data_IF_183674445618
#
_entry.id   IF_183674445618
#
_cell.length_a   1.000
_cell.length_b   1.000
_cell.length_c   1.000
_cell.angle_alpha   90.00
_cell.angle_beta   90.00
_cell.angle_gamma   90.00
#
_symmetry.space_group_name_H-M   'P 1'
#
loop_
_entity.id
_entity.type
_entity.pdbx_description
1 polymer ?
#
# COMPACT_ATOMS: atom_id res chain seq x y z
N UNK A 1 31.32 33.73 -24.57
CA UNK A 1 33.32 33.51 -24.79
C UNK A 1 33.59 32.16 -24.44
N UNK A 2 33.74 31.31 -25.30
CA UNK A 2 33.49 29.72 -26.03
C UNK A 2 33.00 29.15 -26.26
N UNK A 3 32.49 29.02 -27.42
CA UNK A 3 32.23 27.99 -28.38
C UNK A 3 32.68 26.80 -28.11
N UNK A 4 31.90 25.46 -28.26
CA UNK A 4 32.61 24.38 -28.96
C UNK A 4 31.35 23.46 -29.90
N UNK A 5 31.86 23.71 -31.04
CA UNK A 5 31.08 23.00 -32.56
C UNK A 5 31.61 22.06 -32.95
N UNK A 6 30.91 21.37 -33.52
CA UNK A 6 31.04 20.40 -34.79
C UNK A 6 30.91 18.48 -34.51
N UNK A 7 30.44 18.16 -34.88
CA UNK A 7 30.18 17.56 -36.72
C UNK A 7 29.44 15.95 -36.70
N UNK A 8 28.13 16.53 -37.28
CA UNK A 8 27.97 15.48 -38.46
C UNK A 8 28.68 14.63 -39.63
N UNK A 9 28.73 13.76 -39.72
CA UNK A 9 30.02 13.19 -41.07
C UNK A 9 29.25 12.14 -41.35
N UNK A 10 28.54 12.31 -42.46
CA UNK A 10 27.50 10.93 -43.52
C UNK A 10 28.82 10.28 -44.43
N UNK A 11 28.44 9.08 -44.96
CA UNK A 11 28.45 8.49 -46.49
C UNK A 11 30.33 7.59 -46.42
N UNK A 12 30.34 6.90 -47.10
CA UNK A 12 29.71 6.10 -47.95
C UNK A 12 30.57 5.00 -48.27
N UNK A 13 30.33 3.64 -49.03
CA UNK A 13 29.46 2.81 -49.50
C UNK A 13 30.48 1.91 -50.45
N UNK A 14 30.47 0.83 -50.99
CA UNK A 14 31.25 -0.34 -52.31
C UNK A 14 32.20 -1.23 -52.29
N UNK A 15 32.37 -1.83 -52.47
CA UNK A 15 32.49 -3.30 -51.99
C UNK A 15 33.72 -4.13 -52.59
N UNK A 16 33.85 -5.64 -52.34
CA UNK A 16 34.49 -6.13 -53.21
C UNK A 16 33.94 -8.05 -53.21
N UNK A 17 33.71 -8.58 -53.61
CA UNK A 17 33.37 -9.87 -54.04
C UNK A 17 34.39 -10.63 -54.77
N UNK A 18 34.86 -12.15 -53.82
CA UNK A 18 35.44 -12.85 -54.36
C UNK A 18 34.74 -14.45 -54.49
N UNK A 19 34.18 -15.01 -55.75
CA UNK A 19 33.74 -15.84 -55.76
C UNK A 19 34.80 -17.00 -56.03
N UNK A 20 34.46 -18.02 -54.98
CA UNK A 20 35.44 -18.85 -55.41
C UNK A 20 34.03 -19.99 -56.08
N UNK A 21 34.34 -20.99 -56.91
CA UNK A 21 33.16 -22.62 -56.99
C UNK A 21 34.24 -23.05 -56.64
N UNK A 22 33.17 -24.54 -56.06
CA UNK A 22 33.79 -25.63 -55.81
C UNK A 22 32.57 -27.08 -55.80
N UNK A 23 32.50 -27.72 -56.66
CA UNK A 23 31.67 -28.65 -57.32
C UNK A 23 31.83 -29.45 -56.65
N UNK A 24 30.14 -30.17 -55.64
CA UNK A 24 30.45 -31.37 -54.82
C UNK A 24 29.29 -31.37 -54.22
N UNK A 25 28.06 -32.61 -54.39
CA UNK A 25 26.62 -32.72 -54.01
C UNK A 25 27.57 -33.56 -52.62
N UNK A 26 26.64 -33.67 -51.46
CA UNK A 26 26.17 -34.31 -50.46
C UNK A 26 25.28 -33.62 -49.80
N UNK A 27 24.34 -34.06 -48.99
CA UNK A 27 23.46 -33.38 -47.96
C UNK A 27 23.95 -33.76 -46.67
N UNK A 28 23.33 -32.81 -45.92
CA UNK A 28 23.07 -32.61 -44.47
C UNK A 28 22.17 -31.32 -44.13
N UNK A 29 21.12 -31.79 -43.91
CA UNK A 29 20.37 -30.40 -42.66
C UNK A 29 21.20 -30.68 -41.80
N UNK A 30 21.81 -28.94 -41.51
CA UNK A 30 21.69 -28.70 -40.23
C UNK A 30 21.08 -27.47 -39.86
N UNK A 31 19.83 -28.08 -38.91
CA UNK A 31 19.27 -27.61 -37.99
C UNK A 31 19.99 -27.13 -36.98
N UNK A 32 20.45 -26.52 -36.77
CA UNK A 32 20.96 -25.80 -35.59
C UNK A 32 19.89 -25.93 -34.39
N UNK A 33 19.45 -26.76 -33.79
CA UNK A 33 18.91 -26.95 -32.79
C UNK A 33 19.86 -26.32 -31.42
N UNK A 34 19.24 -24.99 -31.07
CA UNK A 34 20.07 -24.73 -29.31
C UNK A 34 18.93 -25.21 -28.73
N UNK A 35 20.36 -26.39 -27.88
CA UNK A 35 19.73 -27.56 -27.06
C UNK A 35 19.53 -26.53 -25.93
N UNK A 36 18.24 -26.23 -25.39
CA UNK A 36 18.21 -25.86 -24.14
C UNK A 36 18.14 -26.82 -23.36
N UNK A 37 19.42 -26.45 -22.12
CA UNK A 37 19.67 -27.60 -21.36
C UNK A 37 18.69 -27.81 -20.68
N UNK A 38 18.42 -28.64 -20.37
CA UNK A 38 17.02 -30.08 -20.01
C UNK A 38 17.31 -29.06 -18.37
N UNK A 39 18.46 -29.19 -17.98
CA UNK A 39 18.33 -28.36 -16.63
C UNK A 39 17.82 -27.40 -16.15
N UNK A 40 17.71 -26.26 -16.79
CA UNK A 40 16.18 -25.36 -16.55
C UNK A 40 14.81 -25.66 -16.38
N UNK A 41 14.52 -26.91 -17.14
CA UNK A 41 13.09 -27.36 -17.32
C UNK A 41 12.64 -27.73 -16.31
N UNK A 42 13.85 -28.43 -14.87
CA UNK A 42 13.57 -29.02 -13.52
C UNK A 42 13.86 -27.71 -12.26
N UNK A 43 14.02 -26.85 -12.51
CA UNK A 43 13.98 -25.82 -11.38
C UNK A 43 12.40 -25.10 -11.43
N UNK A 44 12.37 -25.49 -9.92
CA UNK A 44 11.06 -24.77 -9.67
C UNK A 44 10.84 -23.70 -9.49
N UNK A 45 10.30 -22.60 -10.55
CA UNK A 45 9.86 -21.00 -10.48
C UNK A 45 8.83 -20.41 -9.88
N UNK A 46 9.18 -19.70 -8.99
CA UNK A 46 8.06 -18.95 -8.15
C UNK A 46 7.95 -17.75 -8.83
N UNK A 47 6.42 -16.97 -8.55
CA UNK A 47 5.62 -15.78 -9.28
C UNK A 47 4.85 -15.26 -8.53
N UNK A 48 4.47 -14.07 -8.27
CA UNK A 48 3.49 -13.28 -7.42
C UNK A 48 2.45 -14.75 -7.96
N UNK A 49 1.33 -14.70 -7.48
CA UNK A 49 0.20 -15.06 -7.37
C UNK A 49 -0.36 -14.55 -8.83
N UNK A 50 -0.78 -13.34 -8.62
CA UNK A 50 -1.23 -12.65 -9.81
C UNK A 50 -1.07 -13.00 -11.16
N UNK A 51 0.29 -13.13 -11.34
CA UNK A 51 0.94 -13.57 -12.49
C UNK A 51 1.15 -15.07 -13.01
N UNK A 52 1.22 -15.80 -11.75
CA UNK A 52 0.69 -17.44 -12.31
C UNK A 52 -0.46 -17.10 -12.69
N UNK A 53 -1.60 -16.69 -12.40
CA UNK A 53 -3.14 -17.11 -12.99
C UNK A 53 -3.53 -16.66 -13.93
N UNK A 54 -4.61 -17.78 -14.28
CA UNK A 54 -5.19 -17.59 -15.96
C UNK A 54 -5.95 -16.03 -15.98
N UNK A 55 -6.40 -15.22 -16.97
CA UNK A 55 -7.02 -14.17 -16.81
C UNK A 55 -8.44 -14.35 -15.75
N UNK A 56 -9.03 -15.37 -16.42
CA UNK A 56 -10.32 -15.71 -15.52
C UNK A 56 -10.15 -15.89 -14.05
N UNK A 57 -9.02 -16.67 -13.45
CA UNK A 57 -8.51 -16.45 -12.26
C UNK A 57 -8.32 -15.60 -11.43
N UNK A 58 -7.27 -14.57 -12.31
CA UNK A 58 -6.89 -13.82 -11.87
C UNK A 58 -8.13 -12.47 -11.19
N UNK A 59 -9.05 -12.20 -12.30
CA UNK A 59 -10.22 -11.43 -11.54
C UNK A 59 -10.88 -12.09 -10.68
N UNK A 60 -11.22 -13.44 -10.51
CA UNK A 60 -11.37 -14.07 -9.30
C UNK A 60 -10.84 -13.58 -7.69
N UNK A 61 -9.03 -13.74 -8.41
CA UNK A 61 -8.57 -13.34 -7.14
C UNK A 61 -8.53 -12.04 -6.57
N UNK A 62 -8.84 -10.73 -7.48
CA UNK A 62 -8.60 -9.43 -7.38
C UNK A 62 -10.24 -9.29 -6.42
N UNK A 63 -11.26 -10.00 -6.95
CA UNK A 63 -12.53 -9.88 -5.55
C UNK A 63 -12.25 -10.73 -4.39
N UNK A 64 -11.78 -11.75 -4.55
CA UNK A 64 -11.26 -12.49 -3.39
C UNK A 64 -10.30 -11.20 -2.49
N UNK A 65 -9.20 -10.90 -2.58
CA UNK A 65 -8.52 -9.37 -2.16
C UNK A 65 -9.87 -8.47 -1.76
N UNK A 66 -10.57 -8.23 -2.12
CA UNK A 66 -11.41 -6.96 -1.47
C UNK A 66 -12.37 -7.58 -0.64
N UNK A 67 -13.18 -9.18 -1.09
CA UNK A 67 -13.64 -9.56 0.02
C UNK A 67 -13.01 -9.79 1.20
N UNK A 68 -11.71 -10.30 1.52
CA UNK A 68 -10.81 -10.19 2.33
C UNK A 68 -10.35 -8.82 3.07
N UNK A 69 -10.39 -8.18 2.40
CA UNK A 69 -10.26 -6.59 2.91
C UNK A 69 -11.47 -5.94 3.54
N UNK A 70 -12.69 -6.36 3.47
CA UNK A 70 -13.80 -6.42 3.49
C UNK A 70 -14.06 -7.07 4.86
N UNK A 71 -13.80 -8.12 4.50
CA UNK A 71 -14.26 -9.49 5.73
C UNK A 71 -13.01 -8.54 7.15
N UNK A 72 -11.96 -7.82 7.53
CA UNK A 72 -11.35 -7.60 7.85
C UNK A 72 -12.07 -6.08 8.58
N UNK A 73 -12.23 -5.57 7.81
CA UNK A 73 -13.23 -4.25 8.37
C UNK A 73 -13.95 -4.43 9.04
N UNK A 74 -14.72 -5.31 8.88
CA UNK A 74 -16.05 -5.96 9.10
C UNK A 74 -15.37 -6.32 11.22
N UNK A 75 -14.79 -6.89 10.95
CA UNK A 75 -14.04 -7.34 12.10
C UNK A 75 -12.78 -6.50 13.21
N UNK A 76 -11.84 -5.80 12.54
CA UNK A 76 -11.52 -4.68 13.30
C UNK A 76 -11.55 -4.35 14.35
N UNK A 77 -13.16 -2.95 14.43
CA UNK A 77 -13.29 -2.53 15.35
C UNK A 77 -13.73 -3.76 16.77
N UNK A 78 -14.18 -4.84 16.02
CA UNK A 78 -14.48 -5.76 17.68
C UNK A 78 -13.68 -6.82 18.19
N UNK A 79 -12.50 -6.16 17.66
CA UNK A 79 -11.28 -7.37 17.91
C UNK A 79 -9.96 -6.76 17.80
N UNK A 80 -9.77 -6.28 16.47
CA UNK A 80 -8.28 -6.17 16.00
C UNK A 80 -7.73 -4.46 16.95
N UNK A 81 -8.86 -3.61 16.12
CA UNK A 81 -8.93 -2.25 16.76
C UNK A 81 -9.61 -1.54 18.04
N UNK A 82 -9.59 -2.73 18.95
CA UNK A 82 -10.22 -2.41 20.41
C UNK A 82 -8.24 -2.32 21.14
N UNK A 83 -7.59 -2.63 20.70
CA UNK A 83 -5.54 -2.53 21.18
C UNK A 83 -5.82 -0.96 21.03
N UNK A 84 -4.25 -1.11 20.99
CA UNK A 84 -3.67 0.74 21.37
C UNK A 84 -3.52 1.02 19.83
N UNK A 85 -3.77 0.14 18.85
CA UNK A 85 -4.09 0.92 17.45
C UNK A 85 -5.43 0.67 16.95
N UNK A 86 -6.22 1.50 17.10
CA UNK A 86 -7.91 1.83 16.35
C UNK A 86 -8.12 1.99 14.84
N UNK A 87 -6.66 2.20 14.32
CA UNK A 87 -6.79 2.41 12.99
C UNK A 87 -6.15 1.49 12.06
N UNK A 88 -5.88 0.26 12.50
CA UNK A 88 -5.06 -0.93 11.41
C UNK A 88 -5.85 -0.55 10.37
N UNK A 89 -5.35 -0.87 9.16
CA UNK A 89 -5.36 -1.35 7.74
C UNK A 89 -4.86 -2.16 6.71
N UNK A 90 -5.59 -2.38 5.97
CA UNK A 90 -4.45 -3.22 4.88
C UNK A 90 -3.96 -2.87 4.40
N UNK A 91 -2.49 -2.80 3.84
CA UNK A 91 -2.33 -2.08 3.12
C UNK A 91 -1.45 -3.37 1.39
N UNK A 92 -1.02 -4.45 1.91
CA UNK A 92 -1.14 -4.50 0.59
C UNK A 92 -0.99 -6.84 1.21
N UNK A 93 -1.93 -7.43 0.32
CA UNK A 93 -1.89 -8.99 0.21
C UNK A 93 -1.48 -9.69 -0.71
N UNK A 94 0.13 -10.28 -0.65
CA UNK A 94 0.74 -11.12 -1.79
C UNK A 94 0.71 -12.40 -1.40
N UNK A 95 0.71 -13.10 -2.42
CA UNK A 95 0.93 -14.66 -2.39
C UNK A 95 1.76 -14.89 -3.31
N UNK A 96 2.86 -16.16 -3.44
CA UNK A 96 3.16 -16.96 -4.25
C UNK A 96 2.96 -17.91 -4.46
N UNK A 97 2.75 -18.25 -6.20
CA UNK A 97 2.75 -20.46 -6.62
C UNK A 97 3.75 -20.39 -7.21
N UNK A 98 4.21 -21.81 -7.46
CA UNK A 98 5.31 -22.35 -8.89
C UNK A 98 4.50 -21.71 -9.77
N UNK A 99 5.23 -21.59 -10.86
CA UNK A 99 4.47 -20.98 -11.91
C UNK A 99 4.37 -22.08 -12.88
N UNK A 100 5.00 -23.71 -13.44
CA UNK A 100 3.97 -25.00 -13.53
C UNK A 100 3.15 -25.12 -12.49
N UNK A 101 2.95 -25.87 -11.75
CA UNK A 101 2.16 -26.84 -10.76
C UNK A 101 1.03 -26.02 -10.40
N UNK A 102 1.73 -24.67 -10.20
CA UNK A 102 0.26 -23.69 -9.44
C UNK A 102 0.11 -24.23 -8.18
N UNK A 103 1.29 -24.53 -7.21
CA UNK A 103 1.14 -24.94 -6.01
C UNK A 103 1.34 -23.78 -5.13
N UNK A 104 0.71 -23.05 -4.05
CA UNK A 104 0.88 -21.88 -3.09
C UNK A 104 2.52 -22.35 -2.18
N UNK A 105 3.17 -21.29 -2.13
CA UNK A 105 3.97 -21.45 -1.69
C UNK A 105 4.25 -20.45 -0.10
N UNK A 106 4.01 -19.09 -0.09
CA UNK A 106 4.20 -18.47 0.88
C UNK A 106 2.54 -17.61 0.38
N UNK A 107 2.19 -16.72 1.39
CA UNK A 107 0.77 -15.50 1.43
C UNK A 107 1.50 -14.85 2.80
N UNK A 108 1.65 -13.14 2.54
CA UNK A 108 2.05 -12.38 3.14
C UNK A 108 0.95 -11.08 3.07
N UNK A 109 0.39 -11.13 3.92
CA UNK A 109 -0.35 -9.18 4.36
C UNK A 109 -0.26 -8.77 4.81
N UNK A 110 0.16 -7.07 4.67
CA UNK A 110 0.74 -6.20 5.25
C UNK A 110 -0.23 -5.25 5.81
N UNK A 111 -0.12 -4.86 6.98
CA UNK A 111 -0.88 -3.98 7.84
C UNK A 111 -0.50 -2.26 8.00
N UNK A 112 -1.44 -1.83 8.13
CA UNK A 112 -0.38 -0.87 8.73
C UNK A 112 -1.62 -0.05 9.29
N UNK A 113 -1.40 0.72 10.76
CA UNK A 113 -1.13 1.70 11.51
C UNK A 113 -0.81 2.34 12.32
N UNK A 114 -1.19 3.64 12.88
CA UNK A 114 -1.06 4.88 13.70
C UNK A 114 -1.54 5.15 15.36
N UNK A 115 -0.84 5.92 16.06
CA UNK A 115 -0.77 6.66 17.17
C UNK A 115 -0.96 7.79 16.93
N UNK A 116 -1.99 8.88 16.96
CA UNK A 116 -1.11 10.40 16.52
C UNK A 116 -0.98 11.02 17.73
N UNK A 117 -0.36 11.90 18.26
CA UNK A 117 -0.06 12.50 19.26
C UNK A 117 0.13 14.38 19.30
N UNK A 118 -0.82 14.86 19.84
CA UNK A 118 -0.12 16.41 19.95
C UNK A 118 0.47 16.66 21.31
N UNK A 119 1.43 16.79 21.21
CA UNK A 119 2.30 17.54 22.33
C UNK A 119 1.66 18.98 23.12
N UNK A 120 1.21 18.88 24.25
CA UNK A 120 0.69 20.07 24.80
C UNK A 120 1.53 21.54 25.19
N UNK A 121 2.27 21.07 25.24
CA UNK A 121 3.10 22.14 25.56
C UNK A 121 3.47 22.99 23.86
N UNK A 122 3.96 22.72 22.93
CA UNK A 122 4.46 22.69 21.51
C UNK A 122 3.20 22.99 20.50
N UNK A 123 2.87 22.01 20.43
CA UNK A 123 1.93 21.57 19.30
C UNK A 123 2.46 20.73 18.25
N UNK A 124 3.53 20.25 18.39
CA UNK A 124 4.17 19.17 17.57
C UNK A 124 3.34 17.88 17.82
N UNK A 125 3.71 17.55 16.64
CA UNK A 125 2.55 16.26 16.48
C UNK A 125 3.62 15.22 15.55
N UNK A 126 3.44 13.89 16.72
CA UNK A 126 3.92 12.68 16.77
C UNK A 126 3.43 11.67 16.48
N UNK A 127 3.87 10.70 15.68
CA UNK A 127 2.78 9.58 15.13
C UNK A 127 3.64 8.04 15.88
N UNK A 128 3.22 7.22 16.64
CA UNK A 128 3.57 6.09 17.00
C UNK A 128 2.69 5.22 15.79
N UNK A 129 3.58 4.86 14.64
CA UNK A 129 2.92 4.28 13.50
C UNK A 129 3.93 2.75 13.46
N UNK A 130 3.12 1.46 12.77
CA UNK A 130 3.88 0.43 12.61
C UNK A 130 3.01 -0.06 11.12
N UNK A 131 3.72 -0.98 10.41
CA UNK A 131 3.49 -1.92 9.52
C UNK A 131 4.03 -2.99 10.49
N UNK A 132 2.91 -4.01 9.60
CA UNK A 132 2.98 -5.81 10.45
C UNK A 132 2.78 -6.28 9.07
N UNK A 133 3.85 -7.34 8.77
CA UNK A 133 3.77 -8.45 7.91
C UNK A 133 3.74 -9.42 8.36
N UNK A 134 1.97 -10.21 8.34
CA UNK A 134 1.69 -11.03 8.82
C UNK A 134 1.64 -12.41 7.77
N UNK A 135 2.08 -14.13 8.39
CA UNK A 135 2.13 -14.82 6.98
C UNK A 135 0.73 -15.55 7.09
N UNK A 136 0.03 -15.45 6.23
CA UNK A 136 -0.62 -16.38 6.15
C UNK A 136 -0.58 -17.95 5.40
N UNK A 137 -1.28 -18.97 6.48
CA UNK A 137 -0.70 -20.06 6.35
C UNK A 137 -1.54 -20.79 4.72
N UNK A 138 -0.97 -21.37 4.05
CA UNK A 138 -0.77 -21.82 2.67
C UNK A 138 -0.18 -23.33 2.21
N UNK A 139 -0.89 -24.48 2.64
CA UNK A 139 -0.53 -25.60 1.74
C UNK A 139 -1.64 -26.35 0.91
N UNK A 140 -1.76 -25.41 -0.79
CA UNK A 140 -3.00 -26.01 -1.56
C UNK A 140 -2.30 -25.40 -3.00
N UNK A 141 -3.01 -25.47 -3.63
CA UNK A 141 -2.86 -25.50 -4.74
C UNK A 141 -3.53 -24.10 -5.19
N UNK A 142 -3.39 -22.60 -5.99
CA UNK A 142 -4.19 -21.83 -6.39
C UNK A 142 -5.35 -21.64 -6.81
N UNK A 143 -5.73 -22.79 -7.81
CA UNK A 143 -7.10 -23.14 -7.91
C UNK A 143 -7.99 -23.37 -7.17
N UNK A 144 -7.40 -24.72 -5.86
CA UNK A 144 -8.02 -24.76 -4.76
C UNK A 144 -8.56 -24.19 -3.45
N UNK A 145 -6.96 -23.08 -3.80
CA UNK A 145 -7.06 -21.39 -3.02
C UNK A 145 -8.50 -20.82 -3.20
N UNK A 146 -8.51 -20.32 -4.41
CA UNK A 146 -9.33 -19.51 -5.10
C UNK A 146 -10.97 -20.42 -5.03
N UNK A 147 -11.13 -21.24 -5.01
CA UNK A 147 -11.99 -22.52 -5.01
C UNK A 147 -13.02 -22.01 -3.65
N UNK A 148 -12.19 -22.21 -2.94
CA UNK A 148 -12.61 -22.12 -1.21
C UNK A 148 -12.45 -20.70 -0.92
N UNK A 149 -12.20 -19.58 -1.62
CA UNK A 149 -12.68 -18.28 -1.31
C UNK A 149 -13.30 -17.70 -1.96
N UNK A 150 -13.56 -17.99 -2.46
CA UNK A 150 -14.62 -17.70 -3.89
C UNK A 150 -15.87 -18.08 -3.58
N UNK A 151 -16.02 -19.42 -3.22
CA UNK A 151 -17.36 -20.25 -2.60
C UNK A 151 -18.29 -19.35 -1.90
N UNK A 152 -19.55 -19.33 -2.93
CA UNK A 152 -20.52 -18.61 -1.64
C UNK A 152 -20.80 -18.97 0.00
N UNK A 153 -21.45 -18.27 0.53
CA UNK A 153 -21.55 -18.42 1.60
C UNK A 153 -20.81 -17.11 3.29
N UNK A 154 -20.71 -17.40 3.94
CA UNK A 154 -20.71 -16.82 5.39
C UNK A 154 -18.72 -15.90 4.81
N UNK A 155 -18.36 -14.90 5.69
CA UNK A 155 -17.35 -14.20 5.73
C UNK A 155 -16.09 -14.62 5.78
N UNK A 156 -15.61 -14.62 4.64
CA UNK A 156 -14.43 -14.65 3.86
C UNK A 156 -12.79 -15.45 4.56
N UNK A 157 -12.97 -13.86 5.44
CA UNK A 157 -11.85 -14.19 6.53
C UNK A 157 -11.91 -15.57 7.86
N UNK A 158 -12.98 -15.86 7.95
CA UNK A 158 -13.35 -17.12 9.18
C UNK A 158 -13.18 -18.26 8.30
N UNK A 159 -12.80 -18.40 6.75
CA UNK A 159 -12.64 -19.80 6.30
C UNK A 159 -11.78 -20.39 6.08
N UNK A 160 -12.08 -21.34 6.80
CA UNK A 160 -10.18 -22.98 6.62
C UNK A 160 -9.85 -22.81 5.15
N UNK A 161 -8.31 -22.51 5.25
CA UNK A 161 -8.16 -22.49 4.01
C UNK A 161 -7.53 -24.09 4.03
N UNK A 162 -7.60 -24.53 2.81
CA UNK A 162 -7.20 -25.78 2.10
C UNK A 162 -6.18 -26.56 2.48
N UNK A 163 -5.90 -27.56 3.37
CA UNK A 163 -4.73 -28.33 3.95
C UNK A 163 -4.19 -27.75 5.29
N UNK A 164 -5.24 -26.81 5.62
CA UNK A 164 -4.61 -26.38 7.09
C UNK A 164 -5.73 -26.14 8.08
N UNK A 165 -5.67 -25.79 8.93
CA UNK A 165 -6.87 -26.10 10.15
C UNK A 165 -6.99 -24.27 10.40
N UNK A 166 -6.33 -23.37 9.70
CA UNK A 166 -6.57 -22.20 9.86
C UNK A 166 -7.33 -21.15 8.92
N UNK A 167 -7.89 -20.00 9.37
CA UNK A 167 -8.15 -19.06 8.37
C UNK A 167 -6.99 -17.81 8.42
N UNK A 168 -7.85 -16.98 7.42
CA UNK A 168 -6.95 -15.20 7.47
C UNK A 168 -7.50 -14.92 8.74
N UNK A 169 -8.35 -15.08 9.58
CA UNK A 169 -8.98 -14.03 10.72
C UNK A 169 -7.66 -14.70 11.51
N UNK A 170 -7.64 -16.45 11.68
CA UNK A 170 -6.52 -17.17 12.91
C UNK A 170 -5.17 -16.65 12.72
N UNK A 171 -4.78 -16.47 11.74
CA UNK A 171 -3.56 -16.00 11.17
C UNK A 171 -3.07 -14.14 11.54
N UNK A 172 -4.06 -13.96 11.94
CA UNK A 172 -4.38 -12.70 12.19
C UNK A 172 -4.16 -11.82 13.46
N UNK A 173 -4.99 -13.02 14.51
CA UNK A 173 -5.02 -13.42 15.09
C UNK A 173 -3.42 -13.45 16.16
N UNK A 174 -2.97 -14.56 15.39
CA UNK A 174 -1.52 -14.85 16.01
C UNK A 174 -0.83 -13.65 15.70
N UNK A 175 -1.04 -13.05 14.53
CA UNK A 175 0.12 -11.66 14.12
C UNK A 175 0.15 -10.68 15.49
N UNK A 176 -1.42 -10.37 15.26
CA UNK A 176 -1.78 -9.06 16.47
C UNK A 176 -1.02 -9.27 17.92
N UNK A 177 -1.00 -10.79 18.33
CA UNK A 177 -0.92 -10.85 19.34
C UNK A 177 -0.08 -10.36 20.18
N UNK A 178 0.42 -10.07 21.38
CA UNK A 178 0.94 -9.04 21.98
C UNK A 178 1.03 -7.46 21.09
N UNK A 179 0.68 -6.99 20.04
CA UNK A 179 1.16 -6.00 19.84
C UNK A 179 0.38 -4.53 20.34
N UNK A 180 1.53 -3.61 20.98
CA UNK A 180 1.13 -2.78 22.08
C UNK A 180 1.66 -1.40 21.27
N UNK A 181 0.72 -0.17 22.15
CA UNK A 181 1.42 1.12 21.07
C UNK A 181 2.40 2.00 22.06
N UNK A 182 3.19 2.68 21.53
CA UNK A 182 3.84 3.71 22.92
C UNK A 182 2.91 4.93 23.00
N UNK A 183 1.88 5.00 23.83
CA UNK A 183 1.15 5.28 24.01
C UNK A 183 2.11 6.64 24.77
N UNK A 184 1.77 8.44 23.98
CA UNK A 184 2.56 9.22 24.43
C UNK A 184 2.12 9.67 26.18
N UNK A 185 3.06 10.35 26.87
CA UNK A 185 2.86 10.68 28.21
C UNK A 185 1.71 11.65 28.34
N UNK A 186 0.86 11.02 28.90
CA UNK A 186 -0.23 11.99 29.78
C UNK A 186 0.10 13.48 30.47
N UNK A 187 0.98 14.02 29.81
CA UNK A 187 0.72 15.72 30.02
C UNK A 187 -0.67 16.47 29.75
N UNK A 188 -1.15 17.29 30.25
CA UNK A 188 -1.78 18.01 30.03
C UNK A 188 -1.59 19.39 29.95
N UNK A 189 -0.24 19.94 30.44
CA UNK A 189 0.40 21.30 30.35
C UNK A 189 0.07 21.75 28.93
N UNK A 190 -0.34 22.75 28.81
CA UNK A 190 -0.24 23.73 27.41
C UNK A 190 -1.48 23.81 27.15
N UNK A 191 -0.99 25.17 25.96
CA UNK A 191 -2.49 25.13 25.20
C UNK A 191 -2.71 24.41 23.84
N UNK A 192 -1.74 22.87 23.78
CA UNK A 192 -2.28 22.73 22.26
C UNK A 192 -2.90 20.96 22.35
N UNK A 193 -3.72 20.95 22.05
CA UNK A 193 -4.83 20.15 21.77
C UNK A 193 -5.17 19.23 20.55
N UNK A 194 -5.65 17.86 20.05
CA UNK A 194 -5.76 17.48 18.58
C UNK A 194 -6.70 17.79 18.80
N UNK A 195 -7.12 18.23 17.44
CA UNK A 195 -8.61 18.81 16.80
C UNK A 195 -9.62 18.02 17.61
N UNK A 196 -9.92 17.11 17.20
CA UNK A 196 -10.26 16.05 17.34
C UNK A 196 -11.26 15.89 18.65
N UNK A 197 -10.78 15.97 19.95
CA UNK A 197 -10.83 16.07 21.07
C UNK A 197 -11.48 17.74 21.33
N UNK A 198 -10.23 18.80 20.88
CA UNK A 198 -10.78 20.12 20.71
C UNK A 198 -12.33 20.08 20.28
N UNK A 199 -12.83 19.43 19.42
CA UNK A 199 -14.22 19.84 18.54
C UNK A 199 -15.45 18.99 19.33
N UNK A 200 -14.33 18.06 19.81
CA UNK A 200 -15.94 16.78 20.39
C UNK A 200 -15.92 17.29 22.08
N UNK A 201 -15.27 18.01 22.87
CA UNK A 201 -15.16 18.56 24.02
C UNK A 201 -15.20 19.76 24.10
N UNK A 202 -15.23 20.86 23.08
CA UNK A 202 -15.08 22.37 22.93
C UNK A 202 -16.35 22.86 22.81
N UNK A 203 -17.53 22.06 22.33
CA UNK A 203 -18.58 22.37 21.37
C UNK A 203 -18.68 22.84 19.97
N UNK A 204 -17.53 22.25 19.64
CA UNK A 204 -17.75 21.84 18.22
C UNK A 204 -18.05 20.83 17.24
N UNK A 205 -18.00 21.22 16.07
CA UNK A 205 -18.56 19.78 15.30
C UNK A 205 -17.98 18.80 15.14
N UNK A 206 -17.23 17.95 16.33
CA UNK A 206 -16.70 16.80 16.08
C UNK A 206 -17.10 15.73 14.75
N UNK A 207 -18.73 15.74 15.29
CA UNK A 207 -19.02 14.79 13.86
C UNK A 207 -18.70 15.28 12.55
N UNK A 208 -18.57 16.54 12.28
CA UNK A 208 -18.37 16.80 11.04
C UNK A 208 -17.19 16.64 10.35
N UNK A 209 -16.06 16.77 12.06
CA UNK A 209 -14.38 16.52 11.32
C UNK A 209 -14.06 14.98 11.43
N UNK A 210 -15.17 13.97 11.87
CA UNK A 210 -15.02 12.73 11.64
C UNK A 210 -15.01 12.24 10.33
N UNK A 211 -16.40 13.62 9.53
CA UNK A 211 -16.74 13.07 8.13
C UNK A 211 -15.76 13.56 7.28
N UNK A 212 -15.50 14.55 7.64
CA UNK A 212 -14.20 15.39 6.70
C UNK A 212 -12.70 14.03 6.63
N UNK A 213 -12.65 13.66 7.53
CA UNK A 213 -11.81 13.12 7.98
C UNK A 213 -11.55 11.43 6.54
N UNK A 214 -12.84 11.06 7.07
CA UNK A 214 -13.36 9.49 6.22
C UNK A 214 -13.41 10.47 4.57
N UNK A 215 -13.98 11.28 4.66
CA UNK A 215 -13.70 12.07 2.59
C UNK A 215 -12.19 12.28 2.16
N UNK A 216 -11.31 12.26 3.52
CA UNK A 216 -9.53 12.91 2.75
C UNK A 216 -9.56 11.73 2.93
N UNK A 217 -9.65 10.03 3.73
CA UNK A 217 -9.16 9.15 3.07
C UNK A 217 -9.76 8.57 2.15
N UNK A 218 -10.81 8.81 1.99
CA UNK A 218 -11.62 7.77 0.71
C UNK A 218 -10.88 8.70 -0.59
N UNK A 219 -10.84 10.19 -0.67
CA UNK A 219 -10.06 11.02 -1.97
C UNK A 219 -9.12 10.67 -2.04
N UNK A 220 -7.97 10.43 -0.75
CA UNK A 220 -6.72 10.08 -1.16
C UNK A 220 -6.88 8.51 -2.25
N UNK A 221 -7.55 7.72 -1.66
CA UNK A 221 -7.64 6.59 -2.43
C UNK A 221 -8.31 6.39 -3.95
N UNK A 222 -9.69 6.90 -4.07
CA UNK A 222 -9.75 7.83 -5.22
C UNK A 222 -8.24 7.74 -6.31
N UNK A 223 -7.78 8.57 -5.73
CA UNK A 223 -6.60 8.83 -6.90
C UNK A 223 -5.24 8.12 -6.76
N UNK A 224 -4.84 7.50 -5.65
CA UNK A 224 -3.46 7.22 -5.36
C UNK A 224 -3.38 6.04 -6.85
N UNK A 225 -3.92 4.78 -7.44
CA UNK A 225 -3.20 4.49 -8.44
C UNK A 225 -3.12 5.41 -9.50
N UNK A 226 -3.77 6.71 -9.43
CA UNK A 226 -3.49 7.46 -10.77
C UNK A 226 -1.99 8.87 -10.56
N UNK A 227 -1.84 8.66 -9.47
CA UNK A 227 -0.95 9.57 -8.67
C UNK A 227 0.68 9.02 -8.14
N UNK A 228 0.07 8.95 -6.91
CA UNK A 228 0.83 8.50 -5.84
C UNK A 228 1.92 6.75 -5.60
N UNK A 229 0.57 6.08 -6.31
CA UNK A 229 0.71 4.91 -6.30
C UNK A 229 1.49 3.78 -7.60
N UNK A 230 1.76 4.95 -8.48
CA UNK A 230 2.99 4.78 -9.95
C UNK A 230 4.54 4.87 -9.20
N UNK A 231 4.64 5.21 -8.13
CA UNK A 231 6.25 5.52 -7.67
C UNK A 231 6.63 3.99 -7.36
N UNK A 232 8.01 4.21 -6.03
CA UNK A 232 8.31 2.99 -5.54
C UNK A 232 7.60 1.97 -5.21
N UNK A 233 6.51 2.70 -4.58
CA UNK A 233 5.20 1.73 -3.55
C UNK A 233 4.28 2.05 -4.53
N UNK A 234 3.48 0.73 -4.72
CA UNK A 234 1.99 0.57 -5.78
C UNK A 234 1.12 0.23 -4.59
N UNK A 235 1.20 0.25 -3.37
CA UNK A 235 0.30 0.47 -2.43
C UNK A 235 0.73 1.36 -1.23
N UNK A 236 -0.10 2.62 -1.64
CA UNK A 236 0.07 3.66 0.25
C UNK A 236 -1.62 3.49 0.84
N UNK A 237 -1.56 3.34 1.92
CA UNK A 237 -3.11 3.56 2.35
C UNK A 237 -2.56 4.49 3.69
N UNK A 238 -3.75 5.58 3.79
CA UNK A 238 -4.08 6.42 4.78
C UNK A 238 -3.75 6.21 5.85
N UNK A 239 -3.39 6.37 7.31
CA UNK A 239 -3.15 6.01 8.67
C UNK A 239 -4.49 7.34 9.36
N UNK A 240 -3.16 7.68 10.11
CA UNK A 240 -4.10 8.89 10.92
C UNK A 240 -3.70 10.37 10.40
N UNK A 241 -4.93 11.05 10.49
CA UNK A 241 -4.31 12.76 9.94
C UNK A 241 -5.14 13.38 11.60
N UNK A 242 -3.98 14.00 12.05
CA UNK A 242 -4.47 14.82 13.33
C UNK A 242 -3.89 15.94 12.96
N UNK A 243 -4.38 17.31 14.37
CA UNK A 243 -4.49 18.63 13.65
C UNK A 243 -4.53 19.00 14.96
N UNK A 244 -2.92 20.25 15.27
CA UNK A 244 -2.69 20.49 16.44
C UNK A 244 -3.41 21.59 16.51
N UNK A 245 -4.09 22.01 17.35
CA UNK A 245 -5.24 23.13 18.06
C UNK A 245 -4.54 24.08 19.01
N UNK A 246 -3.99 25.46 19.02
CA UNK A 246 -3.80 26.28 19.93
C UNK A 246 -4.98 26.69 20.42
N UNK A 247 -5.55 26.08 21.44
CA UNK A 247 -7.04 26.40 22.49
C UNK A 247 -7.17 27.84 23.29
N UNK A 248 -5.91 27.49 23.30
CA UNK A 248 -5.59 29.73 23.74
C UNK A 248 -6.21 30.55 22.79
N UNK A 249 -5.54 30.36 21.94
CA UNK A 249 -5.43 31.23 20.83
C UNK A 249 -6.71 30.93 19.88
N UNK A 250 -7.38 29.66 19.62
CA UNK A 250 -8.33 29.09 18.77
C UNK A 250 -7.52 29.22 17.78
N UNK A 251 -6.64 28.54 17.36
CA UNK A 251 -5.97 28.05 15.93
C UNK A 251 -5.50 27.12 15.74
N UNK A 252 -6.13 26.09 14.78
CA UNK A 252 -5.01 25.04 14.10
C UNK A 252 -3.81 25.63 13.63
N UNK A 253 -2.54 25.11 14.23
CA UNK A 253 -1.64 25.53 13.51
C UNK A 253 -0.51 24.73 12.75
N UNK A 254 -0.87 23.41 12.71
CA UNK A 254 -0.65 22.28 11.44
C UNK A 254 -1.31 21.27 11.81
N UNK A 255 -1.29 20.29 10.16
CA UNK A 255 -1.89 19.01 10.74
C UNK A 255 -1.03 18.07 9.88
N UNK A 256 -0.83 16.94 10.17
CA UNK A 256 -0.03 15.61 10.02
C UNK A 256 -1.10 14.63 9.50
N UNK A 257 -0.57 14.54 8.40
CA UNK A 257 -1.06 12.70 7.91
C UNK A 257 -0.07 11.83 7.53
N UNK A 258 -0.47 10.68 8.49
CA UNK A 258 0.51 9.59 8.41
C UNK A 258 0.00 8.42 7.48
N UNK A 259 1.08 7.82 6.56
CA UNK A 259 0.59 6.88 5.53
C UNK A 259 1.82 5.47 5.95
N UNK A 260 0.96 4.04 5.57
CA UNK A 260 1.62 3.34 5.13
C UNK A 260 2.09 2.89 4.07
N UNK A 261 3.06 2.64 2.98
CA UNK A 261 3.64 2.37 2.11
C UNK A 261 4.12 0.85 2.09
N UNK A 262 3.58 0.03 0.90
CA UNK A 262 4.21 -1.39 1.02
C UNK A 262 4.41 -1.85 -0.62
N UNK A 263 5.16 -2.37 -0.96
CA UNK A 263 5.57 -3.15 -2.39
C UNK A 263 6.32 -4.67 -1.53
N UNK A 264 5.86 -5.60 -2.07
CA UNK A 264 6.04 -7.02 -2.40
C UNK A 264 6.78 -8.00 -3.30
N UNK A 265 7.83 -8.17 -3.07
CA UNK A 265 8.63 -9.64 -4.17
C UNK A 265 8.64 -10.79 -3.60
N UNK A 266 8.57 -11.74 -4.84
CA UNK A 266 8.28 -12.77 -4.50
C UNK A 266 9.85 -13.47 -5.20
N UNK A 267 11.39 -14.28 -3.56
CA UNK A 267 11.69 -14.67 -4.16
C UNK A 267 12.29 -15.59 -4.80
N UNK A 268 13.75 -15.74 -4.70
CA UNK A 268 14.00 -17.34 -5.76
C UNK A 268 13.52 -18.22 -5.21
N UNK A 269 13.60 -18.68 -3.84
CA UNK A 269 12.46 -19.73 -2.97
C UNK A 269 11.12 -19.47 -2.77
N UNK A 270 10.57 -18.43 -3.34
CA UNK A 270 8.94 -18.36 -3.10
C UNK A 270 8.47 -17.85 -2.13
N UNK A 271 9.58 -17.26 -1.31
CA UNK A 271 9.37 -16.55 -0.20
C UNK A 271 8.15 -15.39 -0.69
N UNK A 272 7.34 -14.59 0.06
CA UNK A 272 7.41 -13.14 -0.23
C UNK A 272 7.63 -12.10 0.91
N UNK A 273 8.39 -11.31 0.18
CA UNK A 273 9.08 -10.36 0.98
C UNK A 273 8.63 -9.17 0.90
N UNK A 274 8.28 -8.45 1.90
CA UNK A 274 7.85 -6.80 2.00
C UNK A 274 9.09 -5.74 2.39
N UNK A 275 8.88 -4.90 1.68
CA UNK A 275 9.58 -3.54 1.47
C UNK A 275 8.29 -2.74 2.20
N UNK A 276 7.95 -2.52 3.69
CA UNK A 276 7.04 -1.42 3.94
C UNK A 276 7.44 -0.78 4.66
N UNK A 277 7.07 0.82 4.25
CA UNK A 277 7.70 1.93 5.19
C UNK A 277 6.65 2.83 5.45
N UNK A 278 7.19 4.21 6.27
CA UNK A 278 5.93 4.79 6.90
C UNK A 278 6.35 6.51 6.43
N UNK A 279 5.88 7.13 5.99
CA UNK A 279 5.62 8.51 5.86
C UNK A 279 4.89 9.82 6.48
N UNK A 280 4.91 10.87 7.14
CA UNK A 280 4.23 11.70 7.74
C UNK A 280 4.29 13.14 6.98
N UNK A 281 3.08 13.45 6.32
CA UNK A 281 3.25 14.60 5.30
C UNK A 281 2.81 15.17 6.34
N UNK A 282 3.14 17.02 6.26
CA UNK A 282 2.64 18.16 7.06
C UNK A 282 2.16 19.20 6.61
N UNK A 283 0.90 19.26 6.75
CA UNK A 283 0.28 21.31 6.24
C UNK A 283 0.17 21.55 7.08
N UNK A 284 1.09 22.86 7.34
CA UNK A 284 1.12 24.14 8.13
C UNK A 284 -0.23 24.84 7.72
N UNK A 285 -0.74 25.36 8.55
CA UNK A 285 -1.84 26.69 8.26
C UNK A 285 -1.85 27.48 9.61
N UNK A 286 -2.86 28.67 9.41
CA UNK A 286 -3.14 28.86 10.42
C UNK A 286 -4.88 29.85 10.54
N UNK A 287 -5.45 28.89 11.09
CA UNK A 287 -6.93 28.87 10.98
C UNK A 287 -7.83 29.06 12.21
N UNK A 288 -9.60 29.31 12.36
CA UNK A 288 -9.82 28.74 13.50
C UNK A 288 -10.42 27.22 12.94
N UNK A 289 -10.72 26.48 13.77
CA UNK A 289 -10.59 25.04 13.71
C UNK A 289 -12.08 25.05 13.24
N UNK A 290 -13.33 26.13 13.22
CA UNK A 290 -14.45 25.71 12.55
C UNK A 290 -14.73 26.44 11.04
N UNK A 291 -13.46 27.22 10.83
CA UNK A 291 -12.80 27.61 9.31
C UNK A 291 -12.20 26.68 8.28
N UNK A 292 -11.58 25.77 9.06
CA UNK A 292 -11.13 24.55 8.85
C UNK A 292 -11.93 23.46 7.85
N UNK A 293 -12.84 22.75 8.99
CA UNK A 293 -14.31 22.29 8.81
C UNK A 293 -14.69 22.35 8.00
N UNK A 294 -14.87 23.93 8.09
CA UNK A 294 -16.15 24.55 6.39
C UNK A 294 -15.58 24.67 5.21
N UNK A 295 -14.60 24.95 5.23
CA UNK A 295 -13.76 24.90 4.42
C UNK A 295 -13.33 23.21 3.52
N UNK A 296 -13.16 22.07 4.24
CA UNK A 296 -12.96 21.07 3.73
C UNK A 296 -14.68 20.26 4.07
N UNK A 297 -15.53 20.97 4.49
CA UNK A 297 -17.17 20.06 4.07
C UNK A 297 -17.38 19.18 3.04
N UNK A 298 -17.22 20.09 1.70
CA UNK A 298 -17.31 19.79 0.46
C UNK A 298 -16.73 18.49 -0.06
N UNK A 299 -17.48 18.03 -0.77
CA UNK A 299 -17.37 16.33 -1.18
C UNK A 299 -16.08 15.65 -1.59
N UNK A 300 -15.01 16.94 -2.22
CA UNK A 300 -13.90 17.17 -2.13
C UNK A 300 -13.08 17.70 -1.45
N UNK A 301 -12.63 17.13 -0.25
CA UNK A 301 -11.87 17.98 0.54
C UNK A 301 -10.62 17.72 0.62
N UNK A 302 -9.71 16.94 -0.44
CA UNK A 302 -8.03 16.47 -0.55
C UNK A 302 -8.20 17.85 -1.78
N UNK A 303 -8.48 18.54 -2.38
CA UNK A 303 -8.32 19.51 -3.38
C UNK A 303 -8.86 20.44 -2.79
N UNK A 304 -9.16 20.35 -1.74
CA UNK A 304 -10.28 21.83 -1.08
C UNK A 304 -8.66 22.91 -0.90
N UNK A 305 -9.53 24.21 -0.91
CA UNK A 305 -8.51 25.09 -0.78
C UNK A 305 -8.60 25.22 0.79
N UNK A 306 -7.03 25.58 1.23
CA UNK A 306 -7.11 25.11 2.52
C UNK A 306 -7.11 27.02 3.42
N UNK A 307 -7.89 27.32 4.54
CA UNK A 307 -7.88 28.52 4.61
C UNK A 307 -6.53 29.76 4.44
N UNK A 308 -6.75 30.91 3.55
CA UNK A 308 -5.90 31.95 3.76
C UNK A 308 -4.60 31.31 2.99
N UNK A 309 -4.80 30.17 1.74
CA UNK A 309 -4.05 29.63 1.30
C UNK A 309 -4.51 29.55 -0.20
N UNK A 310 -3.59 29.82 -1.59
CA UNK A 310 -3.71 28.92 -2.78
C UNK A 310 -3.72 27.53 -2.57
N UNK A 311 -3.29 26.89 -2.13
CA UNK A 311 -2.90 25.51 -2.18
C UNK A 311 -4.21 24.53 -0.97
N UNK A 312 -3.97 23.06 -1.23
CA UNK A 312 -4.72 22.25 -0.60
C UNK A 312 -3.78 21.63 0.33
N UNK A 313 -4.52 19.93 0.15
CA UNK A 313 -3.44 18.64 1.23
C UNK A 313 -3.38 18.31 0.26
N UNK A 314 -3.66 17.68 -0.97
CA UNK A 314 -3.42 17.27 -2.14
C UNK A 314 -2.27 17.94 -2.30
N UNK A 315 -2.09 19.37 -2.78
CA UNK A 315 -0.49 19.72 -3.12
C UNK A 315 0.66 19.34 -2.08
N UNK A 316 0.18 19.60 -0.71
CA UNK A 316 0.75 18.98 0.21
C UNK A 316 2.11 17.31 0.17
N UNK A 317 0.61 16.88 -0.13
CA UNK A 317 0.89 14.98 -0.32
C UNK A 317 2.15 15.15 -1.56
N UNK A 318 1.99 16.02 -2.38
CA UNK A 318 2.90 15.73 -3.79
C UNK A 318 4.12 15.95 -3.79
N UNK A 319 4.73 16.86 -2.39
CA UNK A 319 6.10 17.04 -2.34
C UNK A 319 6.55 15.83 -1.16
N UNK A 320 5.25 14.96 -0.62
CA UNK A 320 5.84 14.00 0.39
C UNK A 320 6.03 12.77 -0.10
N UNK A 321 5.31 12.25 -0.14
CA UNK A 321 5.09 10.86 -0.89
C UNK A 321 5.67 10.85 -2.46
#
# INVERSE_FOLDING_TARGET
MMTFSRSLGYSAVLPLALAIAGTGCAGTTDSSDDAVSSEDALKTSYSDLSEALSEGDYTRWIDVKHALVKGFDNVCGDTFCEGDFSNLTSVRLACSATTKAKKMKDCTWVFGGSIEYVAPASGAITSDAHTWSCKIPVNTTSKKFLDTLAAPGDDVIHRALPGTDKSFYDALVDCFDGVVGNLPPTSTEGPFVEMKDFLWNGGGDGSAWMDTTRKLAKGFDDVCGDTFCEGDYSDIEALGFACAVDGAANKVRSCTWTFALANTEVDSKGSVVSDAILKSCSVKLYANPSTLVSALAGDDPLHARLPGKTTSIYDSLVGCL
#
